data_IF_562416346534
#
_entry.id   IF_562416346534
#
_cell.length_a   1.000
_cell.length_b   1.000
_cell.length_c   1.000
_cell.angle_alpha   90.00
_cell.angle_beta   90.00
_cell.angle_gamma   90.00
#
_symmetry.space_group_name_H-M   'P 1'
#
loop_
_entity.id
_entity.type
_entity.pdbx_description
1 polymer ?
#
# COMPACT_ATOMS: atom_id res chain seq x y z
N UNK A 1 -2.23 6.97 -10.18
CA UNK A 1 -1.88 6.53 -8.70
C UNK A 1 -2.62 6.43 -8.10
N UNK A 2 -4.46 6.58 -8.31
CA UNK A 2 -5.37 6.40 -7.55
C UNK A 2 -5.54 4.66 -7.35
N UNK A 3 -5.10 4.25 -8.30
CA UNK A 3 -5.24 2.24 -8.39
C UNK A 3 -4.28 1.94 -7.86
N UNK A 4 -3.08 1.99 -7.76
CA UNK A 4 -1.57 1.75 -6.96
C UNK A 4 -1.96 1.88 -5.72
N UNK A 5 -2.21 3.15 -5.23
CA UNK A 5 -2.76 3.57 -3.99
C UNK A 5 -3.48 2.73 -3.31
N UNK A 6 -4.83 2.49 -3.82
CA UNK A 6 -5.93 1.30 -3.71
C UNK A 6 -5.39 -0.02 -3.60
N UNK A 7 -4.81 -0.20 -3.90
CA UNK A 7 -3.91 -1.53 -4.07
C UNK A 7 -3.37 -2.02 -3.11
N UNK A 8 -2.47 -0.69 -2.33
CA UNK A 8 -1.33 -0.95 -1.77
C UNK A 8 -2.21 -0.96 -0.28
N UNK A 9 -3.60 0.03 -0.09
CA UNK A 9 -3.87 0.10 0.85
C UNK A 9 -4.92 -1.17 1.22
N UNK A 10 -5.67 -1.95 0.11
CA UNK A 10 -5.97 -2.87 0.07
C UNK A 10 -5.31 -4.10 0.61
N UNK A 11 -3.99 -4.17 0.47
CA UNK A 11 -2.82 -5.44 1.01
C UNK A 11 -2.66 -5.10 2.43
N UNK A 12 -2.34 -3.50 2.69
CA UNK A 12 -1.92 -3.65 4.22
C UNK A 12 -2.90 -3.98 4.97
N UNK A 13 -4.54 -3.49 4.55
CA UNK A 13 -5.87 -3.47 5.60
C UNK A 13 -6.34 -5.33 5.20
N UNK A 14 -5.79 -6.31 4.81
CA UNK A 14 -6.08 -7.26 4.37
C UNK A 14 -5.22 -8.12 5.28
N UNK A 15 -3.67 -7.94 5.20
CA UNK A 15 -2.98 -8.33 6.01
C UNK A 15 -2.45 -8.01 7.31
N UNK A 16 -3.27 -6.93 7.96
CA UNK A 16 -3.60 -6.24 9.03
C UNK A 16 -4.89 -7.28 9.60
N UNK A 17 -6.01 -7.46 9.03
CA UNK A 17 -7.01 -8.24 9.41
C UNK A 17 -7.17 -9.74 8.85
N UNK A 18 -6.33 -10.43 8.82
CA UNK A 18 -5.52 -11.61 8.63
C UNK A 18 -5.23 -12.14 9.87
N UNK A 19 -5.35 -11.97 11.00
CA UNK A 19 -5.19 -12.32 12.35
C UNK A 19 -6.35 -12.19 13.49
N UNK A 20 -7.68 -11.51 12.49
CA UNK A 20 -9.21 -11.35 13.16
C UNK A 20 -9.42 -12.97 13.41
N UNK A 21 -9.63 -13.33 11.73
CA UNK A 21 -10.52 -14.35 12.10
C UNK A 21 -9.93 -15.94 13.04
N UNK A 22 -8.65 -15.71 13.46
CA UNK A 22 -8.07 -16.97 14.35
C UNK A 22 -8.82 -16.37 15.59
N UNK A 23 -9.01 -14.85 15.78
CA UNK A 23 -9.70 -15.07 17.23
C UNK A 23 -11.22 -15.85 17.49
N UNK A 24 -11.84 -15.75 16.22
CA UNK A 24 -13.32 -15.96 15.93
C UNK A 24 -13.32 -17.60 15.63
N UNK A 25 -12.56 -18.23 14.86
CA UNK A 25 -11.98 -19.76 14.87
C UNK A 25 -11.30 -20.31 15.83
N UNK A 26 -11.52 -20.12 16.86
CA UNK A 26 -10.73 -21.09 17.95
C UNK A 26 -11.04 -22.39 18.27
N UNK A 27 -12.22 -22.77 17.64
CA UNK A 27 -12.48 -23.88 17.72
C UNK A 27 -12.23 -25.17 16.77
N UNK A 28 -11.39 -24.67 15.53
CA UNK A 28 -10.76 -25.04 14.51
C UNK A 28 -9.63 -24.60 13.96
N UNK A 29 -8.08 -25.02 14.68
CA UNK A 29 -7.21 -24.21 14.56
C UNK A 29 -6.75 -24.53 13.12
N UNK A 30 -6.70 -25.33 12.85
CA UNK A 30 -6.31 -25.76 11.58
C UNK A 30 -7.00 -25.07 9.87
N UNK A 31 -8.47 -24.80 10.36
CA UNK A 31 -9.36 -23.86 9.20
C UNK A 31 -8.79 -22.36 9.82
N UNK A 32 -8.85 -21.93 10.44
CA UNK A 32 -8.18 -21.03 11.51
C UNK A 32 -6.80 -19.87 10.72
N UNK A 33 -5.66 -21.06 10.58
CA UNK A 33 -4.39 -20.75 10.02
C UNK A 33 -4.44 -21.12 8.47
N UNK A 34 -4.67 -21.87 8.37
CA UNK A 34 -5.20 -22.00 6.67
C UNK A 34 -6.42 -20.41 5.90
N UNK A 35 -6.73 -19.81 6.58
CA UNK A 35 -7.43 -18.74 6.61
C UNK A 35 -6.32 -17.52 6.54
N UNK A 36 -5.74 -17.49 7.78
CA UNK A 36 -4.45 -16.33 7.82
C UNK A 36 -3.66 -16.44 6.91
N UNK A 37 -2.98 -17.70 6.51
CA UNK A 37 -2.25 -17.69 5.45
C UNK A 37 -2.69 -17.19 4.44
N UNK A 38 -3.80 -17.78 3.57
CA UNK A 38 -4.74 -17.42 2.36
C UNK A 38 -4.60 -15.67 2.57
N UNK A 39 -4.97 -15.41 3.37
CA UNK A 39 -5.26 -13.67 3.50
C UNK A 39 -4.22 -13.19 3.49
N UNK A 40 -2.98 -13.51 4.08
CA UNK A 40 -1.53 -12.84 4.19
C UNK A 40 -1.23 -13.35 2.95
N UNK A 41 -1.36 -13.92 1.84
CA UNK A 41 -0.69 -14.42 0.67
C UNK A 41 -1.76 -13.36 0.00
N UNK A 42 -2.65 -13.29 0.18
CA UNK A 42 -3.65 -12.13 -0.99
C UNK A 42 -2.99 -10.95 -0.65
N UNK A 43 -2.92 -10.00 0.53
CA UNK A 43 -2.64 -8.96 0.85
C UNK A 43 -1.41 -8.97 0.73
N UNK A 44 0.03 -9.53 0.72
CA UNK A 44 1.25 -9.30 0.24
C UNK A 44 1.17 -9.22 -1.66
N UNK A 45 0.12 -10.39 -1.95
CA UNK A 45 0.45 -9.86 -3.57
C UNK A 45 -0.36 -8.98 -4.05
N UNK A 46 -1.52 -8.73 -2.85
CA UNK A 46 -2.19 -7.14 -3.71
C UNK A 46 -1.02 -6.00 -3.12
N UNK A 47 -0.17 -5.78 -2.41
CA UNK A 47 0.38 -4.83 -1.65
C UNK A 47 2.00 -4.35 -2.93
N UNK A 48 2.44 -5.81 -3.02
CA UNK A 48 3.28 -6.04 -3.85
C UNK A 48 2.93 -5.42 -5.66
N UNK A 49 2.01 -5.55 -5.65
CA UNK A 49 1.07 -5.08 -6.98
C UNK A 49 1.23 -3.33 -7.21
N UNK A 50 0.34 -3.26 -5.85
CA UNK A 50 0.34 -2.08 -6.00
C UNK A 50 1.66 -0.71 -5.73
N UNK A 51 2.78 -1.39 -4.80
CA UNK A 51 4.39 -0.87 -5.19
C UNK A 51 4.61 -1.14 -6.89
N UNK A 52 4.57 -2.14 -7.24
CA UNK A 52 5.32 -2.37 -8.39
C UNK A 52 4.35 -1.24 -9.46
N UNK A 53 3.15 -1.13 -9.47
CA UNK A 53 2.41 -0.29 -10.48
C UNK A 53 3.13 1.58 -9.99
N UNK A 54 3.40 1.78 -8.25
CA UNK A 54 3.57 2.80 -8.03
C UNK A 54 5.12 3.46 -8.93
N UNK A 55 5.76 2.24 -8.70
CA UNK A 55 7.10 2.22 -9.36
C UNK A 55 6.78 2.41 -10.75
N UNK A 56 6.17 1.96 -11.62
CA UNK A 56 6.31 1.77 -13.04
C UNK A 56 5.39 3.16 -13.22
N UNK A 57 4.59 4.40 -12.87
CA UNK A 57 3.44 5.37 -13.22
C UNK A 57 4.94 6.25 -13.15
N UNK A 58 6.10 6.62 -12.27
CA UNK A 58 6.86 7.73 -11.65
C UNK A 58 6.16 8.45 -11.40
N UNK A 59 6.73 8.99 -9.93
CA UNK A 59 6.61 9.93 -8.47
C UNK A 59 5.57 10.89 -9.50
N UNK A 60 4.93 11.56 -8.97
CA UNK A 60 4.09 13.01 -9.44
C UNK A 60 4.99 13.64 -8.95
N UNK A 61 5.20 14.99 -9.53
CA UNK A 61 5.90 16.28 -9.28
C UNK A 61 4.89 17.46 -9.23
N UNK A 62 4.97 18.46 -8.41
CA UNK A 62 4.06 19.60 -8.43
C UNK A 62 5.18 20.31 -8.39
N UNK A 63 4.88 21.18 -9.48
CA UNK A 63 6.03 22.57 -9.73
C UNK A 63 5.41 23.75 -9.54
N UNK A 64 5.43 24.79 -8.82
CA UNK A 64 5.25 25.93 -8.64
C UNK A 64 6.22 27.17 -9.13
N UNK A 65 5.79 27.83 -9.72
CA UNK A 65 7.00 29.13 -9.65
C UNK A 65 6.85 29.79 -8.86
N UNK A 66 8.38 30.27 -8.55
CA UNK A 66 8.55 30.74 -7.05
C UNK A 66 8.51 32.53 -7.46
N UNK A 67 8.41 33.29 -6.47
CA UNK A 67 8.53 34.51 -6.26
C UNK A 67 10.31 35.39 -6.88
N UNK A 68 10.90 34.30 -7.12
CA UNK A 68 12.27 34.82 -7.75
C UNK A 68 12.36 34.34 -8.92
N UNK A 69 13.26 35.28 -9.87
CA UNK A 69 12.85 35.44 -11.22
C UNK A 69 13.98 34.31 -11.73
N UNK A 70 13.45 33.18 -12.73
CA UNK A 70 14.41 32.07 -12.89
C UNK A 70 14.16 30.85 -12.10
N UNK A 71 13.67 30.90 -11.40
CA UNK A 71 13.52 29.81 -9.80
C UNK A 71 11.85 29.02 -10.46
N UNK A 72 11.93 27.78 -9.82
CA UNK A 72 10.90 27.08 -9.55
C UNK A 72 11.34 26.39 -8.19
N UNK A 73 9.82 26.31 -7.65
CA UNK A 73 9.67 25.40 -6.78
C UNK A 73 9.34 23.94 -7.24
N UNK A 74 10.18 22.84 -6.72
CA UNK A 74 9.70 21.92 -7.21
C UNK A 74 9.29 20.70 -6.13
N UNK A 75 7.97 20.08 -5.31
CA UNK A 75 7.97 19.12 -4.52
C UNK A 75 7.23 17.54 -5.46
N UNK A 76 8.70 16.42 -5.16
CA UNK A 76 7.99 15.23 -5.75
C UNK A 76 7.28 14.56 -4.54
N UNK A 77 6.74 13.43 -4.69
CA UNK A 77 6.31 12.25 -3.58
C UNK A 77 6.87 11.09 -4.30
N UNK A 78 8.12 10.30 -4.05
CA UNK A 78 8.13 8.93 -4.52
C UNK A 78 6.78 8.18 -4.19
N UNK A 79 6.39 7.57 -5.20
CA UNK A 79 5.30 6.26 -4.95
C UNK A 79 6.00 5.28 -3.78
N UNK A 80 7.14 4.90 -3.45
CA UNK A 80 7.57 4.06 -2.07
C UNK A 80 7.26 4.85 -1.17
N UNK A 81 7.37 5.87 -1.06
CA UNK A 81 7.60 6.63 -0.35
C UNK A 81 5.65 6.87 0.39
N UNK A 82 4.77 6.64 -0.34
CA UNK A 82 3.50 6.91 -0.16
C UNK A 82 3.11 5.35 0.34
N UNK A 83 3.73 4.55 0.71
CA UNK A 83 3.73 3.08 1.23
C UNK A 83 4.27 3.43 2.72
N UNK A 84 4.67 4.25 2.95
CA UNK A 84 5.14 4.82 4.60
C UNK A 84 4.00 5.96 5.03
N UNK A 85 3.52 6.54 4.41
CA UNK A 85 2.39 7.33 5.09
C UNK A 85 1.51 6.65 5.40
N UNK A 86 0.76 5.63 5.55
CA UNK A 86 -0.25 4.79 6.14
C UNK A 86 0.15 3.58 7.33
N UNK A 87 -0.10 3.31 8.56
CA UNK A 87 0.57 3.88 9.62
C UNK A 87 0.24 2.02 10.31
#
# INVERSE_FOLDING_TARGET
MTSALALALAGTTLAFTSGAPVLVLRRNPLIADRWAAAVAVLGSALGLLGALLAVASGGDTATWQWSLPGASFAIGIDGLSALFLVP
#
